data_IF_998871346601
#
_entry.id   IF_998871346601
#
_cell.length_a   1.000
_cell.length_b   1.000
_cell.length_c   1.000
_cell.angle_alpha   90.00
_cell.angle_beta   90.00
_cell.angle_gamma   90.00
#
_symmetry.space_group_name_H-M   'P 1'
#
loop_
_entity.id
_entity.type
_entity.pdbx_description
1 polymer ?
#
# COMPACT_ATOMS: atom_id res chain seq x y z
N UNK A 1 35.92 30.17 54.09
CA UNK A 1 35.33 29.11 53.26
C UNK A 1 33.89 29.80 52.57
N UNK A 2 34.25 29.68 51.34
CA UNK A 2 33.16 29.79 50.82
C UNK A 2 33.22 28.66 49.30
N UNK A 3 32.58 28.09 48.95
CA UNK A 3 32.43 26.77 48.58
C UNK A 3 31.62 27.37 46.82
N UNK A 4 32.12 27.40 45.80
CA UNK A 4 31.62 27.52 44.60
C UNK A 4 31.11 26.00 43.95
N UNK A 5 29.71 26.14 44.07
CA UNK A 5 29.25 25.34 42.91
C UNK A 5 29.59 25.49 41.69
N UNK A 6 30.21 24.30 40.72
CA UNK A 6 30.09 24.55 39.89
C UNK A 6 28.92 23.95 38.76
N UNK A 7 28.41 24.96 37.65
CA UNK A 7 26.82 24.13 36.99
C UNK A 7 27.51 23.45 36.18
N UNK A 8 26.77 21.90 36.02
CA UNK A 8 27.35 21.12 34.98
C UNK A 8 26.05 21.40 34.60
N UNK A 9 26.47 22.18 32.82
CA UNK A 9 25.56 21.78 31.92
C UNK A 9 25.27 20.38 31.41
N UNK A 10 23.77 20.74 31.18
CA UNK A 10 23.08 19.49 30.64
C UNK A 10 22.52 19.77 28.85
N UNK A 11 23.73 19.34 28.39
CA UNK A 11 23.95 19.36 26.76
C UNK A 11 22.76 18.59 26.76
N UNK A 12 21.58 18.79 26.16
CA UNK A 12 20.66 17.84 25.83
C UNK A 12 20.72 17.59 23.98
N UNK A 13 21.66 16.28 23.69
CA UNK A 13 21.51 16.46 22.06
C UNK A 13 20.37 16.01 21.79
N UNK A 14 19.76 16.82 21.12
CA UNK A 14 18.25 16.74 20.14
C UNK A 14 19.26 16.18 18.93
N UNK A 15 19.38 14.89 18.82
CA UNK A 15 19.38 14.01 17.41
C UNK A 15 18.35 14.20 16.73
N UNK A 16 18.30 15.20 15.62
CA UNK A 16 17.01 15.57 14.74
C UNK A 16 16.97 14.59 13.97
N UNK A 17 16.03 13.57 14.03
CA UNK A 17 15.61 12.90 13.00
C UNK A 17 15.12 13.31 11.53
N UNK A 18 16.30 13.68 10.40
CA UNK A 18 15.45 13.99 9.45
C UNK A 18 14.82 13.00 8.89
N UNK A 19 14.22 13.04 8.45
CA UNK A 19 12.91 12.57 7.65
C UNK A 19 13.20 12.81 6.18
N UNK A 20 13.66 12.47 5.57
CA UNK A 20 13.80 12.08 4.08
C UNK A 20 12.93 11.52 3.32
N UNK A 21 12.31 12.69 3.14
CA UNK A 21 11.01 12.64 1.83
C UNK A 21 11.78 12.02 0.50
N UNK A 22 12.34 11.19 -0.03
CA UNK A 22 12.09 10.57 -1.18
C UNK A 22 11.80 11.07 -2.32
N UNK A 23 12.24 11.86 -3.25
CA UNK A 23 11.48 12.54 -4.33
C UNK A 23 11.19 11.32 -5.45
N UNK A 24 11.11 10.18 -5.31
CA UNK A 24 10.39 9.48 -5.80
C UNK A 24 9.36 9.02 -5.39
N UNK A 25 7.97 9.43 -6.27
CA UNK A 25 6.59 8.75 -6.00
C UNK A 25 6.68 7.52 -5.52
N UNK A 26 6.18 6.91 -4.47
CA UNK A 26 6.42 6.04 -3.82
C UNK A 26 4.90 5.12 -4.55
N UNK A 27 4.55 5.43 -5.32
CA UNK A 27 3.18 5.25 -5.94
C UNK A 27 3.26 3.86 -7.32
N UNK A 28 2.85 3.58 -7.62
CA UNK A 28 3.15 2.58 -8.97
C UNK A 28 1.48 2.12 -9.63
N UNK A 29 1.70 2.95 -10.53
CA UNK A 29 0.79 2.55 -11.71
C UNK A 29 -0.16 1.52 -11.82
N UNK A 30 -1.20 0.42 -11.66
CA UNK A 30 -1.67 -0.43 -11.81
C UNK A 30 -2.47 -0.69 -12.59
N UNK A 31 -3.80 0.01 -13.03
CA UNK A 31 -4.70 0.67 -13.73
C UNK A 31 -5.19 1.81 -14.45
N UNK A 32 -5.57 2.12 -15.12
CA UNK A 32 -6.64 3.29 -15.66
C UNK A 32 -7.65 2.54 -16.34
N UNK A 33 -8.49 3.83 -16.14
CA UNK A 33 -9.67 4.33 -17.06
C UNK A 33 -9.91 5.66 -17.74
N UNK A 34 -10.69 6.12 -18.29
CA UNK A 34 -10.60 7.57 -19.14
C UNK A 34 -10.95 9.20 -17.93
N UNK A 35 -11.41 8.37 -16.86
CA UNK A 35 -11.30 9.01 -15.42
C UNK A 35 -10.48 8.77 -14.41
N UNK A 36 -9.91 7.78 -14.36
CA UNK A 36 -9.88 7.31 -12.94
C UNK A 36 -8.07 6.66 -13.30
N UNK A 37 -6.96 7.45 -12.49
CA UNK A 37 -6.12 6.04 -12.50
C UNK A 37 -5.85 5.62 -10.97
N UNK A 38 -5.14 4.46 -11.00
CA UNK A 38 -5.61 3.35 -10.08
C UNK A 38 -3.78 3.20 -9.85
N UNK A 39 -3.30 3.78 -8.16
CA UNK A 39 -1.75 3.49 -8.01
C UNK A 39 -1.82 2.73 -6.30
N UNK A 40 -0.79 1.55 -6.59
CA UNK A 40 -0.60 0.73 -5.69
C UNK A 40 0.50 1.66 -4.51
N UNK A 41 0.70 1.29 -3.44
CA UNK A 41 1.34 2.50 -2.65
C UNK A 41 2.79 1.48 -2.27
N UNK A 42 4.09 1.55 -2.56
CA UNK A 42 5.17 0.98 -2.43
C UNK A 42 5.25 0.29 -0.62
N UNK A 43 5.98 -0.71 -0.37
CA UNK A 43 5.66 -1.15 1.09
C UNK A 43 4.49 -1.35 2.16
N UNK A 44 3.61 -1.24 1.20
CA UNK A 44 2.33 -1.68 2.04
C UNK A 44 1.63 -2.67 1.65
N UNK A 45 2.29 -3.71 0.88
CA UNK A 45 1.48 -5.15 0.92
C UNK A 45 1.90 -6.10 1.78
N UNK A 46 0.64 -6.90 2.26
CA UNK A 46 0.59 -7.85 3.36
C UNK A 46 -0.18 -9.40 3.05
N UNK A 47 0.42 -9.85 3.40
CA UNK A 47 0.07 -11.30 3.05
C UNK A 47 -0.43 -11.77 4.52
N UNK A 48 -1.00 -11.86 4.95
CA UNK A 48 -2.11 -12.55 6.25
C UNK A 48 -3.25 -13.11 6.57
N UNK A 49 -2.86 -14.54 6.70
CA UNK A 49 -4.26 -15.32 6.60
C UNK A 49 -4.38 -15.58 5.35
N UNK A 50 -3.95 -16.17 4.73
CA UNK A 50 -4.48 -16.69 3.30
C UNK A 50 -4.59 -15.21 2.44
N UNK A 51 -4.56 -13.79 3.14
CA UNK A 51 -5.32 -12.86 2.04
C UNK A 51 -4.05 -12.11 1.78
N UNK A 52 -3.77 -11.44 0.33
CA UNK A 52 -2.81 -10.40 0.12
C UNK A 52 -3.95 -9.20 -0.20
N UNK A 53 -2.90 -8.33 0.20
CA UNK A 53 -3.61 -6.66 0.15
C UNK A 53 -2.60 -6.01 0.30
N UNK A 54 -3.01 -4.69 -0.30
CA UNK A 54 -2.21 -3.71 -0.80
C UNK A 54 -3.07 -1.96 -0.61
N UNK A 55 -2.47 -1.11 -0.34
CA UNK A 55 -2.70 0.21 0.19
C UNK A 55 -2.81 0.73 -1.55
N UNK A 56 -3.84 1.36 -2.38
CA UNK A 56 -4.25 1.45 -3.21
C UNK A 56 -5.07 3.46 -3.46
N UNK A 57 -4.60 3.88 -4.46
CA UNK A 57 -4.94 5.21 -4.37
C UNK A 57 -6.05 5.23 -6.09
N UNK A 58 -7.25 5.96 -5.61
CA UNK A 58 -8.16 6.20 -6.92
C UNK A 58 -8.34 7.57 -6.78
N UNK A 59 -7.35 7.99 -7.88
CA UNK A 59 -7.69 9.22 -8.50
C UNK A 59 -8.37 9.70 -9.48
N UNK A 60 -9.36 9.87 -9.35
CA UNK A 60 -10.38 10.48 -10.25
C UNK A 60 -10.37 11.68 -10.94
N UNK A 61 -10.15 12.32 -12.01
CA UNK A 61 -9.59 13.06 -12.70
C UNK A 61 -10.95 13.69 -13.24
N UNK A 62 -12.16 13.56 -13.30
CA UNK A 62 -12.77 14.31 -13.49
C UNK A 62 -14.03 15.24 -12.53
N UNK A 63 -13.54 14.83 -11.29
CA UNK A 63 -14.28 15.45 -9.95
C UNK A 63 -12.87 15.76 -8.98
N UNK A 64 -11.97 15.78 -9.22
CA UNK A 64 -10.54 15.70 -8.77
C UNK A 64 -10.84 15.45 -7.41
N UNK A 65 -11.40 14.01 -7.36
CA UNK A 65 -11.32 13.34 -5.75
C UNK A 65 -10.25 12.07 -5.65
N UNK A 66 -9.84 12.02 -4.52
CA UNK A 66 -8.80 10.68 -4.29
C UNK A 66 -9.61 10.01 -3.28
N UNK A 67 -9.88 8.88 -3.70
CA UNK A 67 -9.51 8.05 -2.61
C UNK A 67 -8.86 7.18 -2.65
N UNK A 68 -8.90 6.14 -0.96
CA UNK A 68 -7.62 4.95 -0.98
C UNK A 68 -8.92 4.19 0.48
N UNK A 69 -8.09 2.90 -0.38
CA UNK A 69 -8.48 1.45 0.05
C UNK A 69 -7.66 0.89 -0.21
N UNK A 70 -7.78 -0.21 1.39
CA UNK A 70 -7.42 -1.47 1.18
C UNK A 70 -7.74 -2.14 0.44
N UNK A 71 -7.02 -2.89 -0.88
CA UNK A 71 -7.38 -3.73 -2.06
C UNK A 71 -6.85 -4.71 -1.47
N UNK A 72 -7.70 -6.04 -0.93
CA UNK A 72 -7.60 -7.53 -0.85
C UNK A 72 -8.00 -8.29 -1.63
N UNK A 73 -7.00 -9.64 -2.16
CA UNK A 73 -7.66 -10.80 -2.31
C UNK A 73 -6.76 -11.98 -1.82
N UNK A 74 -7.95 -13.19 -2.10
CA UNK A 74 -7.76 -13.72 -1.44
C UNK A 74 -6.32 -14.97 -2.32
N UNK A 75 -5.18 -15.34 -1.19
CA UNK A 75 -4.39 -16.32 -2.30
C UNK A 75 -4.95 -17.25 -2.96
N UNK A 76 -5.82 -18.03 -2.63
CA UNK A 76 -6.43 -18.87 -3.80
C UNK A 76 -7.05 -18.76 -4.91
N UNK A 77 -7.61 -17.28 -4.86
CA UNK A 77 -8.26 -16.54 -5.95
C UNK A 77 -7.44 -16.16 -6.78
N UNK A 78 -5.90 -15.97 -6.33
CA UNK A 78 -4.65 -15.16 -6.93
C UNK A 78 -4.56 -16.94 -7.81
N UNK A 79 -4.63 -17.97 -7.34
CA UNK A 79 -4.07 -19.08 -7.38
C UNK A 79 -4.98 -19.84 -8.39
N UNK A 80 -6.42 -19.79 -8.24
CA UNK A 80 -7.18 -20.06 -9.14
C UNK A 80 -7.27 -19.12 -10.71
N UNK A 81 -6.75 -18.06 -10.53
CA UNK A 81 -6.80 -16.89 -11.82
C UNK A 81 -8.27 -16.46 -11.63
N UNK A 82 -8.82 -16.22 -10.85
CA UNK A 82 -10.50 -16.04 -10.79
C UNK A 82 -11.47 -15.76 -9.11
N UNK A 83 -11.78 -15.06 -8.74
CA UNK A 83 -12.33 -14.81 -7.40
C UNK A 83 -12.93 -12.91 -6.78
N UNK A 84 -12.64 -12.76 -5.66
CA UNK A 84 -13.08 -11.19 -5.69
C UNK A 84 -12.17 -10.39 -4.95
N UNK A 85 -11.82 -9.64 -5.63
CA UNK A 85 -11.51 -8.01 -4.79
C UNK A 85 -12.30 -7.56 -3.68
N UNK A 86 -11.78 -7.42 -2.82
CA UNK A 86 -12.18 -6.92 -1.72
C UNK A 86 -11.76 -5.51 -1.07
N UNK A 87 -12.49 -3.82 -1.59
CA UNK A 87 -12.30 -2.63 -1.26
C UNK A 87 -12.42 -2.53 0.29
N UNK A 88 -12.06 -2.12 0.82
CA UNK A 88 -12.14 -1.89 2.49
C UNK A 88 -11.74 -0.01 2.62
N UNK A 89 -12.32 0.40 3.40
CA UNK A 89 -11.60 1.95 3.84
C UNK A 89 -10.45 1.88 4.67
N UNK A 90 -10.09 2.94 5.11
CA UNK A 90 -8.75 2.96 6.05
C UNK A 90 -9.23 2.37 7.51
N UNK A 91 -10.46 2.56 7.90
CA UNK A 91 -11.30 2.11 9.13
C UNK A 91 -11.75 0.93 9.11
N UNK A 92 -10.98 0.08 8.19
CA UNK A 92 -11.15 -1.56 8.07
C UNK A 92 -12.42 -1.87 7.48
N UNK A 93 -13.96 -0.64 7.57
CA UNK A 93 -15.31 -1.48 7.22
C UNK A 93 -15.02 -1.57 5.56
N UNK A 94 -15.71 -2.99 5.58
CA UNK A 94 -15.55 -3.47 4.05
C UNK A 94 -16.66 -1.97 3.00
N UNK A 95 -16.23 -1.23 2.01
CA UNK A 95 -16.77 -0.54 0.93
C UNK A 95 -17.47 -1.58 -0.16
N UNK A 96 -16.56 -2.29 -0.92
CA UNK A 96 -17.61 -3.16 -2.05
C UNK A 96 -16.48 -4.41 -2.45
N UNK A 97 -17.28 -5.29 -3.18
CA UNK A 97 -16.55 -6.15 -3.63
C UNK A 97 -16.52 -6.40 -5.31
N UNK A 98 -15.47 -6.65 -5.80
CA UNK A 98 -15.38 -6.68 -7.68
C UNK A 98 -15.23 -8.64 -7.80
N UNK A 99 -15.61 -8.43 -9.16
CA UNK A 99 -14.71 -9.35 -9.60
C UNK A 99 -13.62 -9.86 -10.11
N UNK A 100 -13.17 -10.82 -10.06
CA UNK A 100 -11.48 -10.46 -10.76
C UNK A 100 -11.69 -11.91 -11.14
N UNK A 101 -10.72 -11.63 -12.93
CA UNK A 101 -10.62 -12.65 -13.71
C UNK A 101 -8.77 -12.52 -13.89
N UNK A 102 -8.30 -12.95 -14.21
CA UNK A 102 -6.88 -13.26 -14.15
C UNK A 102 -6.64 -12.81 -16.12
N UNK A 103 -5.56 -11.73 -16.32
CA UNK A 103 -4.99 -11.38 -17.84
C UNK A 103 -6.30 -10.84 -18.41
N UNK A 104 -7.49 -10.36 -17.69
CA UNK A 104 -8.60 -9.82 -17.96
C UNK A 104 -8.57 -8.11 -18.62
N UNK A 105 -9.50 -7.81 -18.89
CA UNK A 105 -9.27 -5.93 -19.35
C UNK A 105 -10.23 -5.19 -18.60
N UNK A 106 -10.55 -5.32 -17.54
CA UNK A 106 -10.68 -4.76 -16.58
C UNK A 106 -10.34 -4.29 -15.87
N UNK A 107 -10.13 -2.66 -14.84
CA UNK A 107 -9.87 -2.37 -13.53
C UNK A 107 -9.40 -3.42 -12.75
N UNK A 108 -10.72 -4.22 -11.90
CA UNK A 108 -10.13 -5.15 -11.42
C UNK A 108 -9.45 -6.20 -11.71
N UNK A 109 -8.88 -6.54 -12.99
CA UNK A 109 -8.16 -7.60 -13.37
C UNK A 109 -6.60 -7.12 -13.16
N UNK A 110 -6.27 -6.19 -13.44
CA UNK A 110 -5.38 -4.86 -13.56
C UNK A 110 -4.77 -4.75 -11.88
N UNK A 111 -6.11 -4.78 -11.09
CA UNK A 111 -5.24 -5.06 -10.08
C UNK A 111 -5.30 -6.34 -9.32
N UNK A 112 -5.81 -7.24 -9.61
CA UNK A 112 -5.54 -8.66 -9.02
C UNK A 112 -4.42 -9.19 -9.19
N UNK A 113 -3.80 -9.23 -10.74
CA UNK A 113 -2.35 -9.33 -11.15
C UNK A 113 -1.73 -8.74 -10.60
N UNK A 114 -1.64 -7.43 -10.51
CA UNK A 114 -0.69 -6.93 -9.20
C UNK A 114 -0.53 -7.12 -8.14
N UNK A 115 -1.82 -7.71 -7.84
CA UNK A 115 -1.57 -8.19 -6.06
C UNK A 115 -0.84 -9.64 -6.02
N UNK A 116 -1.20 -10.34 -6.89
CA UNK A 116 -0.88 -11.71 -7.37
C UNK A 116 0.70 -11.66 -7.64
N UNK A 117 1.16 -10.68 -8.54
CA UNK A 117 2.97 -10.61 -8.80
C UNK A 117 3.28 -10.13 -7.78
N UNK A 118 2.77 -9.20 -7.11
CA UNK A 118 3.56 -8.61 -5.70
C UNK A 118 3.82 -10.23 -4.81
N UNK A 119 2.69 -11.05 -4.70
CA UNK A 119 2.83 -12.06 -3.92
C UNK A 119 4.16 -12.90 -3.58
N UNK A 120 4.02 -13.59 -5.32
CA UNK A 120 4.84 -14.23 -5.57
C UNK A 120 6.32 -13.60 -5.60
N UNK A 121 6.64 -12.39 -5.97
CA UNK A 121 7.51 -11.56 -5.62
C UNK A 121 7.86 -11.85 -4.25
N UNK A 122 7.35 -11.25 -3.56
CA UNK A 122 7.60 -11.35 -1.91
C UNK A 122 7.79 -12.69 -1.00
N UNK A 123 7.08 -13.81 -2.07
CA UNK A 123 6.98 -14.71 -1.35
C UNK A 123 8.81 -15.38 -2.03
N UNK A 124 9.18 -15.00 -3.31
CA UNK A 124 10.54 -16.16 -3.36
C UNK A 124 11.66 -14.63 -2.93
N UNK A 125 11.50 -13.26 -3.02
CA UNK A 125 12.52 -12.66 -1.53
C UNK A 125 12.39 -13.03 0.09
N UNK A 126 11.56 -14.34 0.20
CA UNK A 126 11.73 -14.64 1.50
C UNK A 126 12.94 -15.77 1.62
N UNK A 127 12.77 -16.72 0.33
CA UNK A 127 13.68 -17.39 0.02
C UNK A 127 15.26 -17.50 -0.63
N UNK A 128 15.59 -16.39 -0.72
CA UNK A 128 17.05 -16.32 -1.08
C UNK A 128 17.84 -15.08 0.39
#
# INVERSE_FOLDING_TARGET
MVKKITLLGLSALFVSHVAFAGNSSNWISVASNDTTEYSAKKGTFRNINGESSILMMFNNKSDNRIQYYKVGIKNVDCDNGYGKLSFYHMDGRLDFQSDYIADGNSVGAGMGDFICAVRVAAANAQKG
#
